data_IF_084618289909
#
_entry.id   IF_084618289909
#
_cell.length_a   1.000
_cell.length_b   1.000
_cell.length_c   1.000
_cell.angle_alpha   90.00
_cell.angle_beta   90.00
_cell.angle_gamma   90.00
#
_symmetry.space_group_name_H-M   'P 1'
#
loop_
_entity.id
_entity.type
_entity.pdbx_description
1 polymer ?
#
# COMPACT_ATOMS: atom_id res chain seq x y z
N UNK A 1 18.03 16.36 -31.37
CA UNK A 1 16.83 15.97 -30.43
C UNK A 1 16.66 15.94 -28.83
N UNK A 2 15.97 16.66 -28.26
CA UNK A 2 16.34 17.42 -27.45
C UNK A 2 15.08 16.79 -26.63
N UNK A 3 14.57 15.63 -26.66
CA UNK A 3 13.13 15.05 -25.91
C UNK A 3 13.42 14.23 -25.05
N UNK A 4 14.64 14.73 -23.52
CA UNK A 4 15.14 13.73 -22.45
C UNK A 4 14.35 15.10 -21.59
N UNK A 5 13.94 14.14 -20.88
CA UNK A 5 13.26 14.51 -19.30
C UNK A 5 12.61 15.77 -19.17
N UNK A 6 10.96 15.16 -18.82
CA UNK A 6 10.27 15.33 -18.29
C UNK A 6 10.31 14.89 -16.66
N UNK A 7 10.67 15.63 -16.05
CA UNK A 7 10.59 14.89 -14.63
C UNK A 7 8.97 13.41 -14.43
N UNK A 8 9.39 12.62 -13.39
CA UNK A 8 8.81 11.66 -13.81
C UNK A 8 7.72 12.87 -12.61
N UNK A 9 6.27 12.45 -12.71
CA UNK A 9 4.97 13.14 -11.99
C UNK A 9 5.00 12.45 -10.77
N UNK A 10 5.76 12.69 -9.41
CA UNK A 10 5.85 11.68 -8.70
C UNK A 10 4.16 12.16 -7.38
N UNK A 11 3.99 13.57 -8.11
CA UNK A 11 2.69 14.49 -6.99
C UNK A 11 1.41 13.22 -7.35
N UNK A 12 0.90 12.74 -7.92
CA UNK A 12 0.07 11.91 -8.06
C UNK A 12 -0.27 10.87 -6.64
N UNK A 13 0.82 10.32 -7.43
CA UNK A 13 1.45 8.85 -5.89
C UNK A 13 1.62 9.36 -5.00
N UNK A 14 1.99 10.47 -4.86
CA UNK A 14 2.50 10.77 -3.01
C UNK A 14 1.00 11.27 -2.54
N UNK A 15 -0.16 12.12 -3.40
CA UNK A 15 -1.01 12.75 -2.94
C UNK A 15 -1.60 11.50 -2.25
N UNK A 16 -1.94 10.08 -3.25
CA UNK A 16 -2.46 9.64 -2.94
C UNK A 16 -2.00 8.24 -1.69
N UNK A 17 -1.01 8.32 -1.89
CA UNK A 17 -0.07 7.85 -0.23
C UNK A 17 -0.67 8.41 0.91
N UNK A 18 -0.37 9.75 0.67
CA UNK A 18 -1.15 10.61 2.08
C UNK A 18 -2.32 10.60 2.59
N UNK A 19 -3.40 10.30 1.35
CA UNK A 19 -4.45 10.31 1.56
C UNK A 19 -5.07 8.87 2.43
N UNK A 20 -3.98 7.66 2.35
CA UNK A 20 -4.58 6.44 2.73
C UNK A 20 -3.77 6.58 4.07
N UNK A 21 -2.70 7.00 4.33
CA UNK A 21 -2.12 6.90 5.61
C UNK A 21 -2.99 7.96 6.57
N UNK A 22 -3.50 8.99 6.16
CA UNK A 22 -4.43 10.09 6.58
C UNK A 22 -5.82 9.40 6.69
N UNK A 23 -6.32 8.78 6.10
CA UNK A 23 -7.77 7.72 6.15
C UNK A 23 -7.20 6.94 7.58
N UNK A 24 -6.50 6.39 7.93
CA UNK A 24 -5.94 5.51 9.01
C UNK A 24 -5.84 5.70 10.34
N UNK A 25 -5.26 7.60 10.34
CA UNK A 25 -4.67 8.01 11.19
C UNK A 25 -5.98 8.68 11.89
N UNK A 26 -6.76 9.59 11.19
CA UNK A 26 -7.96 10.21 11.44
C UNK A 26 -8.86 9.09 12.35
N UNK A 27 -8.87 7.96 11.74
CA UNK A 27 -9.55 7.19 11.47
C UNK A 27 -9.69 6.42 13.34
N UNK A 28 -7.92 6.06 13.83
CA UNK A 28 -7.48 5.61 14.40
C UNK A 28 -7.74 6.93 15.29
N UNK A 29 -7.34 8.14 15.53
CA UNK A 29 -7.72 9.24 16.41
C UNK A 29 -9.12 9.44 16.93
N UNK A 30 -9.80 8.86 16.09
CA UNK A 30 -11.57 8.57 16.12
C UNK A 30 -11.95 7.50 17.06
N UNK A 31 -11.40 6.55 16.72
CA UNK A 31 -11.23 5.07 17.62
C UNK A 31 -11.14 4.98 18.76
N UNK A 32 -10.29 5.68 18.93
CA UNK A 32 -9.36 5.82 20.51
C UNK A 32 -9.93 7.18 21.63
N UNK A 33 -10.24 8.21 20.95
CA UNK A 33 -11.08 9.25 21.49
C UNK A 33 -12.51 9.16 22.11
N UNK A 34 -13.04 8.52 20.54
CA UNK A 34 -14.43 8.69 20.83
C UNK A 34 -14.89 7.53 22.16
N UNK A 35 -15.04 7.46 23.15
CA UNK A 35 -15.95 6.34 23.75
C UNK A 35 -17.30 6.28 23.71
N UNK A 36 -17.81 4.78 23.05
CA UNK A 36 -18.84 4.14 22.87
C UNK A 36 -19.56 3.56 24.12
N UNK A 37 -20.79 3.83 24.56
CA UNK A 37 -20.91 3.98 25.93
C UNK A 37 -21.54 2.37 25.41
N UNK A 38 -21.21 1.14 26.07
CA UNK A 38 -22.22 -0.14 26.18
C UNK A 38 -21.20 -1.11 25.61
N UNK A 39 -19.99 -0.76 24.76
CA UNK A 39 -18.75 -1.45 24.49
C UNK A 39 -17.46 -1.92 25.66
N UNK A 40 -18.55 -3.40 26.41
CA UNK A 40 -17.69 -4.07 27.22
C UNK A 40 -16.13 -4.40 26.64
N UNK A 41 -15.48 -4.71 28.20
CA UNK A 41 -13.89 -5.94 27.33
C UNK A 41 -14.51 -6.88 26.80
N UNK A 42 -14.45 -7.32 25.43
CA UNK A 42 -14.67 -8.54 25.19
C UNK A 42 -13.63 -9.37 25.53
N UNK A 43 -13.80 -10.55 25.00
CA UNK A 43 -13.20 -11.94 25.46
C UNK A 43 -11.81 -12.09 23.95
N UNK A 44 -11.76 -10.88 23.48
CA UNK A 44 -10.79 -10.90 22.55
C UNK A 44 -10.89 -11.37 21.23
N UNK A 45 -11.91 -12.45 21.16
CA UNK A 45 -12.46 -13.31 20.07
C UNK A 45 -12.47 -12.54 18.77
N UNK A 46 -13.00 -11.11 18.44
CA UNK A 46 -12.72 -10.64 17.57
C UNK A 46 -11.46 -9.73 17.25
N UNK A 47 -10.47 -9.70 18.28
CA UNK A 47 -9.27 -8.88 17.95
C UNK A 47 -8.67 -10.26 17.58
N UNK A 48 -8.43 -11.19 17.36
CA UNK A 48 -7.76 -12.41 17.14
C UNK A 48 -7.67 -12.45 16.00
N UNK A 49 -8.98 -12.28 15.59
CA UNK A 49 -9.88 -12.59 14.20
C UNK A 49 -8.82 -11.23 13.02
N UNK A 50 -9.27 -10.15 13.75
CA UNK A 50 -9.05 -9.05 12.65
C UNK A 50 -7.49 -8.72 13.04
N UNK A 51 -6.42 -9.21 14.18
CA UNK A 51 -5.39 -9.52 14.10
C UNK A 51 -4.26 -10.63 13.08
N UNK A 52 -5.70 -11.50 12.67
CA UNK A 52 -5.58 -12.63 11.41
C UNK A 52 -5.54 -11.83 10.19
N UNK A 53 -6.75 -10.65 10.17
CA UNK A 53 -6.92 -10.52 8.80
C UNK A 53 -5.62 -9.16 8.49
N UNK A 54 -4.84 -8.90 9.68
CA UNK A 54 -3.95 -7.77 9.34
C UNK A 54 -2.50 -8.56 9.02
N UNK A 55 -2.61 -9.55 9.98
CA UNK A 55 -1.37 -10.82 8.99
C UNK A 55 -1.31 -10.95 7.37
N UNK A 56 -2.76 -11.42 7.21
CA UNK A 56 -2.99 -11.82 5.96
C UNK A 56 -2.97 -11.26 4.71
N UNK A 57 -3.52 -9.46 5.40
CA UNK A 57 -3.52 -8.15 4.54
C UNK A 57 -1.77 -8.09 4.43
N UNK A 58 -0.44 -8.54 5.31
CA UNK A 58 0.62 -8.04 5.36
C UNK A 58 1.06 -8.79 4.12
N UNK A 59 1.10 -10.33 4.21
CA UNK A 59 1.38 -11.12 3.03
C UNK A 59 0.89 -10.96 1.94
N UNK A 60 -0.48 -10.70 2.05
CA UNK A 60 -0.74 -10.57 0.36
C UNK A 60 -0.12 -8.91 0.07
N UNK A 61 0.09 -7.97 0.58
CA UNK A 61 0.98 -6.97 0.66
C UNK A 61 2.09 -7.41 -0.43
N UNK A 62 3.01 -8.43 0.31
CA UNK A 62 4.14 -8.95 -0.46
C UNK A 62 4.56 -9.51 -1.82
N UNK A 63 3.11 -10.56 -2.03
CA UNK A 63 2.61 -10.74 -3.01
C UNK A 63 2.29 -10.41 -4.09
N UNK A 64 0.93 -9.76 -3.80
CA UNK A 64 -0.14 -9.01 -4.78
C UNK A 64 0.59 -8.01 -5.89
N UNK A 65 1.26 -6.97 -5.36
CA UNK A 65 1.99 -5.88 -6.17
C UNK A 65 3.44 -6.65 -7.16
N UNK A 66 3.15 -7.64 -6.63
CA UNK A 66 4.97 -8.55 -7.83
C UNK A 66 4.23 -8.90 -8.54
N UNK A 67 2.60 -9.64 -8.34
CA UNK A 67 2.49 -10.78 -9.11
C UNK A 67 2.10 -9.65 -10.35
N UNK A 68 0.90 -8.87 -9.81
CA UNK A 68 0.79 -7.46 -11.03
C UNK A 68 1.28 -7.04 -11.93
N UNK A 69 2.38 -6.79 -11.67
CA UNK A 69 4.15 -6.26 -11.96
C UNK A 69 3.87 -7.13 -13.30
N UNK A 70 4.45 -8.37 -13.07
CA UNK A 70 4.84 -9.44 -13.68
C UNK A 70 3.76 -9.64 -14.44
N UNK A 71 2.61 -9.67 -14.45
CA UNK A 71 1.44 -9.73 -15.16
C UNK A 71 1.52 -8.63 -16.08
N UNK A 72 1.51 -7.80 -16.10
CA UNK A 72 1.15 -6.49 -16.83
C UNK A 72 2.45 -6.33 -17.53
N UNK A 73 3.47 -6.61 -17.51
CA UNK A 73 4.76 -7.41 -18.64
C UNK A 73 5.00 -8.13 -19.10
N UNK A 74 4.31 -8.93 -19.08
CA UNK A 74 3.61 -9.97 -19.80
C UNK A 74 3.12 -9.85 -21.39
N UNK A 75 1.71 -9.66 -20.58
CA UNK A 75 0.67 -8.64 -21.32
C UNK A 75 1.09 -8.19 -22.61
N UNK A 76 2.04 -6.89 -22.08
CA UNK A 76 2.96 -6.17 -22.88
C UNK A 76 4.02 -6.51 -23.77
N UNK A 77 4.27 -7.49 -23.52
CA UNK A 77 5.23 -8.45 -24.25
C UNK A 77 4.17 -9.49 -25.71
N UNK A 78 3.23 -9.92 -25.02
CA UNK A 78 2.32 -10.72 -25.85
C UNK A 78 1.70 -9.09 -26.93
N UNK A 79 1.52 -7.92 -26.46
CA UNK A 79 1.03 -7.02 -27.17
C UNK A 79 2.29 -6.66 -28.59
N UNK A 80 3.01 -6.76 -27.99
CA UNK A 80 4.39 -6.17 -29.26
C UNK A 80 4.74 -4.51 -28.85
N UNK A 81 3.61 -4.08 -28.06
CA UNK A 81 3.91 -2.50 -27.54
C UNK A 81 5.15 -2.47 -27.16
N UNK A 82 6.27 -0.95 -27.69
CA UNK A 82 6.96 -0.50 -26.78
C UNK A 82 6.46 -0.29 -25.17
N UNK A 83 7.33 -0.46 -24.29
CA UNK A 83 7.83 -0.32 -22.60
C UNK A 83 8.17 0.81 -22.74
N UNK A 84 7.43 2.18 -22.58
CA UNK A 84 8.06 3.22 -22.68
C UNK A 84 7.61 3.69 -20.99
N UNK A 85 8.45 4.93 -20.34
CA UNK A 85 8.79 5.63 -19.43
C UNK A 85 7.33 5.49 -18.59
N UNK A 86 6.20 6.27 -19.04
CA UNK A 86 5.15 6.63 -18.74
C UNK A 86 4.29 5.25 -18.33
N UNK A 87 4.36 4.53 -18.96
CA UNK A 87 3.32 2.63 -18.83
C UNK A 87 4.49 2.54 -17.39
N UNK A 88 5.34 2.35 -17.44
CA UNK A 88 6.77 1.95 -16.05
C UNK A 88 6.11 3.00 -14.75
N UNK A 89 6.31 3.98 -15.19
CA UNK A 89 5.73 5.01 -14.28
C UNK A 89 4.31 4.56 -13.58
N UNK A 90 3.29 4.87 -14.31
CA UNK A 90 1.44 3.83 -14.19
C UNK A 90 1.51 2.83 -13.56
N UNK A 91 2.41 1.53 -13.74
CA UNK A 91 2.64 0.50 -13.37
C UNK A 91 3.38 0.70 -12.08
N UNK A 92 4.36 1.57 -11.47
CA UNK A 92 4.78 1.54 -10.27
C UNK A 92 3.34 2.20 -9.58
N UNK A 93 2.94 3.26 -9.89
CA UNK A 93 1.42 4.19 -9.27
C UNK A 93 0.81 3.07 -9.24
N UNK A 94 0.04 1.70 -9.86
CA UNK A 94 -0.64 0.83 -9.55
C UNK A 94 -0.52 0.08 -8.47
N UNK A 95 0.81 -0.53 -8.32
CA UNK A 95 1.67 -1.32 -7.77
C UNK A 95 1.58 -1.24 -6.10
N UNK A 96 2.17 0.51 -6.09
CA UNK A 96 1.91 1.18 -5.15
C UNK A 96 0.53 1.39 -4.34
N UNK A 97 -0.12 1.74 -4.96
CA UNK A 97 -1.78 1.95 -4.65
C UNK A 97 -2.29 0.52 -3.97
N UNK A 98 -2.34 -0.62 -4.85
CA UNK A 98 -2.51 -2.31 -4.24
C UNK A 98 -2.18 -2.10 -3.25
N UNK A 99 -0.43 -2.04 -2.90
CA UNK A 99 -0.19 -2.69 -2.12
C UNK A 99 -0.68 -2.04 -0.45
N UNK A 100 -0.40 -0.41 -0.97
CA UNK A 100 -1.01 0.21 0.44
C UNK A 100 -2.23 -0.09 0.76
N UNK A 101 -3.41 -0.17 -0.32
CA UNK A 101 -4.82 -0.72 -0.02
C UNK A 101 -5.06 -1.74 0.73
N UNK A 102 -3.82 -2.78 0.92
CA UNK A 102 -4.30 -4.05 1.42
C UNK A 102 -3.90 -3.76 2.96
N UNK A 103 -2.61 -3.04 2.90
CA UNK A 103 -2.03 -2.82 4.72
C UNK A 103 -2.97 -1.96 5.09
N UNK A 104 -3.42 -0.87 4.57
CA UNK A 104 -4.74 0.04 4.98
C UNK A 104 -6.29 -0.94 5.77
N UNK A 105 -6.67 -1.83 4.30
CA UNK A 105 -7.69 -2.70 4.64
C UNK A 105 -7.14 -3.66 6.28
N UNK A 106 -6.18 -4.12 6.25
CA UNK A 106 -5.70 -4.44 7.62
C UNK A 106 -5.45 -3.62 8.91
N UNK A 107 -5.33 -2.23 8.39
CA UNK A 107 -5.09 -1.38 9.28
C UNK A 107 -6.27 -0.73 9.54
N UNK A 108 -7.32 -0.90 9.18
CA UNK A 108 -9.10 -0.62 9.06
C UNK A 108 -9.44 -1.78 10.30
N UNK A 109 -9.20 -3.07 10.11
CA UNK A 109 -9.86 -4.11 10.52
C UNK A 109 -9.78 -4.01 11.79
N UNK A 110 -8.62 -3.76 12.45
CA UNK A 110 -7.55 -4.19 13.76
C UNK A 110 -8.37 -2.82 14.57
N UNK A 111 -8.42 -1.46 13.98
CA UNK A 111 -9.19 0.12 14.53
C UNK A 111 -10.64 -0.41 14.81
N UNK A 112 -11.35 -1.17 13.97
CA UNK A 112 -12.81 -1.88 14.59
C UNK A 112 -12.84 -2.90 15.53
N UNK A 113 -12.02 -3.65 15.43
CA UNK A 113 -11.89 -4.80 16.78
C UNK A 113 -11.54 -4.02 17.83
N UNK A 114 -10.62 -2.55 17.89
CA UNK A 114 -10.32 -1.89 18.90
C UNK A 114 -11.97 -1.26 19.41
N UNK A 115 -12.58 -0.76 18.29
CA UNK A 115 -13.83 0.27 18.94
C UNK A 115 -14.50 -1.18 19.80
N UNK A 116 -14.42 -2.46 19.14
CA UNK A 116 -15.22 -3.43 19.49
C UNK A 116 -15.23 -3.71 20.82
N UNK A 117 -13.67 -4.25 21.31
CA UNK A 117 -13.01 -5.30 22.46
C UNK A 117 -12.47 -4.09 23.24
N UNK A 118 -12.15 -2.64 22.94
CA UNK A 118 -11.18 -1.86 23.62
C UNK A 118 -9.91 -2.55 24.06
N UNK A 119 -9.59 -3.59 22.82
CA UNK A 119 -8.35 -4.41 23.38
C UNK A 119 -7.17 -3.85 22.23
N UNK A 120 -5.94 -3.11 23.24
CA UNK A 120 -4.93 -2.16 23.35
C UNK A 120 -4.00 -3.14 22.11
N UNK A 121 -4.20 -4.44 21.91
CA UNK A 121 -2.94 -5.37 21.19
C UNK A 121 -3.56 -4.72 19.84
N UNK A 122 -4.88 -4.51 19.41
CA UNK A 122 -5.02 -4.53 18.05
C UNK A 122 -4.46 -2.75 17.68
N UNK A 123 -4.09 -1.79 18.19
CA UNK A 123 -3.74 -0.29 18.15
C UNK A 123 -2.08 -0.94 17.81
N UNK A 124 -1.10 -2.07 18.61
CA UNK A 124 0.23 -2.03 18.05
C UNK A 124 0.26 -2.78 16.47
N UNK A 125 -0.68 -3.40 16.24
CA UNK A 125 -0.66 -4.38 14.43
C UNK A 125 -1.36 -2.63 13.78
N UNK A 126 -2.04 -1.92 14.64
CA UNK A 126 -2.23 -0.57 13.61
C UNK A 126 -0.88 0.03 13.03
N UNK A 127 -0.06 0.38 14.23
CA UNK A 127 0.84 0.97 14.20
C UNK A 127 1.98 0.41 13.33
N UNK A 128 2.27 -0.68 13.60
CA UNK A 128 2.94 -1.89 12.56
C UNK A 128 2.79 -1.61 11.07
N UNK A 129 1.72 -1.75 10.59
CA UNK A 129 1.28 -1.38 9.32
C UNK A 129 1.03 0.06 8.55
N UNK A 130 0.53 1.15 9.77
CA UNK A 130 0.92 2.42 9.42
C UNK A 130 2.63 2.87 9.15
N UNK A 131 3.53 2.22 10.07
CA UNK A 131 5.01 2.46 10.11
C UNK A 131 5.31 1.98 8.43
N UNK A 132 4.85 0.64 8.44
CA UNK A 132 4.93 -0.32 6.56
C UNK A 132 4.27 0.75 5.69
N UNK A 133 3.03 1.13 6.07
CA UNK A 133 2.83 2.09 5.26
C UNK A 133 3.55 3.59 4.97
N UNK A 134 4.08 4.23 5.85
CA UNK A 134 5.25 4.95 5.77
C UNK A 134 6.83 4.83 5.01
N UNK A 135 6.67 3.97 5.31
CA UNK A 135 8.18 3.28 4.47
C UNK A 135 7.94 3.04 3.20
N UNK A 136 6.83 2.74 2.34
CA UNK A 136 6.80 3.33 1.27
C UNK A 136 6.37 4.28 0.26
N UNK A 137 6.64 5.27 0.94
CA UNK A 137 6.22 6.74 0.64
C UNK A 137 7.31 6.88 -0.78
N UNK A 138 6.31 7.01 -2.01
CA UNK A 138 6.74 7.53 -3.08
C UNK A 138 7.67 8.55 -3.25
N UNK A 139 8.74 8.74 -2.75
CA UNK A 139 9.68 10.14 -3.14
C UNK A 139 10.31 9.78 -4.88
N UNK A 140 10.27 10.57 -5.29
CA UNK A 140 10.75 11.01 -7.18
C UNK A 140 11.83 10.14 -7.14
N UNK A 141 12.56 10.26 -6.62
CA UNK A 141 14.17 9.28 -6.63
C UNK A 141 13.71 7.74 -7.07
N UNK A 142 12.73 7.14 -5.99
CA UNK A 142 12.36 5.79 -5.81
C UNK A 142 11.94 5.07 -6.99
N UNK A 143 10.62 6.85 -7.25
CA UNK A 143 9.96 6.11 -8.49
C UNK A 143 10.86 5.43 -9.94
N UNK A 144 12.42 7.22 -10.06
CA UNK A 144 13.42 7.19 -11.32
C UNK A 144 13.77 6.02 -10.84
N UNK A 145 14.61 5.36 -9.71
CA UNK A 145 15.11 4.53 -9.57
C UNK A 145 14.21 2.59 -10.27
N UNK A 146 13.39 2.99 -9.77
CA UNK A 146 12.74 1.65 -10.14
C UNK A 146 12.30 1.45 -11.57
N UNK A 147 12.11 2.62 -12.08
CA UNK A 147 11.49 2.70 -13.90
C UNK A 147 12.88 2.52 -14.20
N UNK A 148 13.82 3.02 -14.02
CA UNK A 148 15.51 2.58 -14.88
C UNK A 148 15.97 1.18 -14.27
N UNK A 149 15.80 0.79 -13.55
CA UNK A 149 15.88 -0.82 -13.27
C UNK A 149 15.08 -1.48 -13.59
N UNK A 150 13.83 -1.36 -14.23
CA UNK A 150 12.77 -2.18 -15.04
C UNK A 150 13.25 -1.83 -16.30
N UNK A 151 13.35 -0.66 -16.86
CA UNK A 151 13.97 -0.71 -18.42
C UNK A 151 15.07 -1.27 -18.42
N UNK A 152 15.95 -1.49 -17.82
CA UNK A 152 17.69 -2.11 -17.99
C UNK A 152 17.40 -3.47 -17.78
N UNK A 153 15.98 -4.08 -16.86
CA UNK A 153 16.08 -5.34 -16.85
C UNK A 153 15.04 -5.83 -18.06
N UNK A 154 14.66 -4.93 -18.94
CA UNK A 154 13.44 -5.59 -19.75
C UNK A 154 14.63 -5.05 -21.55
N UNK A 155 15.48 -5.03 -21.10
CA UNK A 155 16.57 -4.62 -22.70
C UNK A 155 17.38 -5.64 -22.71
N UNK A 156 17.66 -6.68 -21.19
CA UNK A 156 18.96 -7.73 -20.99
C UNK A 156 17.57 -8.79 -21.29
N UNK A 157 16.18 -8.57 -21.19
CA UNK A 157 14.71 -10.06 -21.62
C UNK A 157 15.06 -9.70 -23.65
N UNK A 158 15.23 -8.95 -24.04
CA UNK A 158 15.01 -9.03 -26.03
C UNK A 158 15.82 -9.67 -26.77
#
# INVERSE_FOLDING_TARGET
MQEHNRPVNALPSMIITLALIAGVAVFGTIATVLEFPGVGQGDGTISVLMAGVGVTAFLLFLGIPTLVVSGQINQWKQEGKPIDEIRLTHMFQLKLILGLALLEGGAFANLVAYMIERNHWSLYIVGGLLMTMVAQFPTPSRIEDWVRHRKELLELEL
#
